data_IF_648480450279
#
_entry.id   IF_648480450279
#
_cell.length_a   1.000
_cell.length_b   1.000
_cell.length_c   1.000
_cell.angle_alpha   90.00
_cell.angle_beta   90.00
_cell.angle_gamma   90.00
#
_symmetry.space_group_name_H-M   'P 1'
#
loop_
_entity.id
_entity.type
_entity.pdbx_description
1 polymer ?
#
# COMPACT_ATOMS: atom_id res chain seq x y z
N UNK A 1 1.10 13.29 -32.14
CA UNK A 1 0.54 14.78 -31.91
C UNK A 1 1.85 15.29 -32.71
N UNK A 2 2.80 16.05 -31.15
CA UNK A 2 3.52 17.10 -32.08
C UNK A 2 4.16 17.50 -33.23
N UNK A 3 4.75 15.83 -33.36
CA UNK A 3 5.62 15.80 -34.73
C UNK A 3 4.40 15.95 -36.33
N UNK A 4 3.10 15.77 -36.09
CA UNK A 4 2.46 15.98 -37.26
C UNK A 4 2.02 17.22 -37.76
N UNK A 5 1.86 18.19 -36.34
CA UNK A 5 1.47 19.78 -36.48
C UNK A 5 2.63 20.33 -36.96
N UNK A 6 3.90 19.84 -36.88
CA UNK A 6 4.96 20.48 -37.54
C UNK A 6 5.16 19.93 -39.41
N UNK A 7 4.96 18.73 -39.48
CA UNK A 7 4.49 18.50 -40.79
C UNK A 7 3.35 18.44 -41.71
N UNK A 8 2.25 19.15 -41.35
CA UNK A 8 1.21 19.80 -41.30
C UNK A 8 1.53 21.23 -41.96
N UNK A 9 2.00 22.36 -41.12
CA UNK A 9 2.37 23.28 -41.21
C UNK A 9 3.70 23.51 -42.71
N UNK A 10 3.88 22.64 -42.85
CA UNK A 10 4.99 22.80 -44.05
C UNK A 10 4.00 23.15 -45.18
N UNK A 11 2.93 22.31 -45.22
CA UNK A 11 2.18 22.42 -46.56
C UNK A 11 1.80 23.80 -47.26
N UNK A 12 2.15 24.24 -48.20
CA UNK A 12 2.06 25.84 -48.36
C UNK A 12 1.49 25.42 -50.29
N UNK A 13 1.27 26.59 -50.29
CA UNK A 13 0.20 26.44 -52.20
C UNK A 13 -1.24 26.20 -52.18
N UNK A 14 -1.59 26.26 -53.72
CA UNK A 14 -2.96 25.47 -53.15
C UNK A 14 -3.38 24.44 -53.32
N UNK A 15 -4.73 24.24 -52.11
CA UNK A 15 -4.93 22.89 -51.90
C UNK A 15 -4.33 22.41 -50.62
N UNK A 16 -3.15 23.51 -50.07
CA UNK A 16 -2.41 23.52 -48.95
C UNK A 16 -3.69 23.07 -47.52
N UNK A 17 -4.70 23.47 -47.18
CA UNK A 17 -6.22 22.68 -46.39
C UNK A 17 -5.72 21.82 -46.46
N UNK A 18 -6.23 20.99 -47.66
CA UNK A 18 -6.52 19.71 -48.04
C UNK A 18 -5.63 18.46 -47.68
N UNK A 19 -3.81 19.40 -47.77
CA UNK A 19 -3.05 18.47 -47.67
C UNK A 19 -2.96 18.47 -45.77
N UNK A 20 -2.81 19.46 -45.64
CA UNK A 20 -2.63 19.39 -44.13
C UNK A 20 -3.63 18.57 -43.16
N UNK A 21 -5.08 18.62 -43.39
CA UNK A 21 -6.17 17.89 -43.31
C UNK A 21 -5.88 16.18 -43.70
N UNK A 22 -5.08 15.73 -44.61
CA UNK A 22 -4.90 14.81 -45.32
C UNK A 22 -4.21 13.79 -43.95
N UNK A 23 -2.91 14.83 -44.14
CA UNK A 23 -1.52 14.21 -43.12
C UNK A 23 -2.33 14.21 -41.37
N UNK A 24 -2.95 14.96 -41.49
CA UNK A 24 -3.37 15.35 -39.72
C UNK A 24 -4.49 13.55 -39.57
N UNK A 25 -5.52 13.63 -40.55
CA UNK A 25 -6.40 12.64 -40.87
C UNK A 25 -5.80 11.09 -40.76
N UNK A 26 -4.68 11.10 -41.68
CA UNK A 26 -3.42 9.34 -41.80
C UNK A 26 -2.57 9.63 -40.52
N UNK A 27 -2.04 10.73 -39.92
CA UNK A 27 -1.25 10.89 -38.54
C UNK A 27 -2.54 9.96 -37.14
N UNK A 28 -3.70 10.17 -37.63
CA UNK A 28 -5.06 9.82 -36.49
C UNK A 28 -5.31 8.63 -36.75
N UNK A 29 -4.99 8.05 -37.70
CA UNK A 29 -5.66 7.18 -38.39
C UNK A 29 -4.76 5.60 -38.44
N UNK A 30 -3.05 6.25 -38.63
CA UNK A 30 -2.20 5.19 -38.11
C UNK A 30 -1.59 5.31 -36.76
N UNK A 31 -1.71 6.12 -35.35
CA UNK A 31 -1.55 6.26 -34.36
C UNK A 31 -3.12 5.22 -33.72
N UNK A 32 -2.62 4.52 -33.74
CA UNK A 32 -3.47 3.26 -32.58
C UNK A 32 -4.52 4.09 -31.17
N UNK A 33 -3.57 5.37 -30.70
CA UNK A 33 -4.34 5.75 -29.63
C UNK A 33 -5.82 6.02 -29.30
N UNK A 34 -6.69 5.91 -30.76
CA UNK A 34 -8.23 5.87 -29.99
C UNK A 34 -8.64 4.33 -29.58
N UNK A 35 -8.05 3.41 -30.28
CA UNK A 35 -8.31 1.97 -30.14
C UNK A 35 -7.81 1.77 -28.87
N UNK A 36 -6.43 1.81 -28.20
CA UNK A 36 -6.05 1.68 -27.15
C UNK A 36 -6.61 2.40 -25.89
N UNK A 37 -6.91 3.85 -26.56
CA UNK A 37 -7.83 4.43 -25.42
C UNK A 37 -8.72 3.71 -25.24
N UNK A 38 -9.85 3.04 -26.36
CA UNK A 38 -11.07 2.22 -26.27
C UNK A 38 -10.67 0.60 -25.27
N UNK A 39 -9.57 0.29 -25.42
CA UNK A 39 -9.21 -0.53 -25.13
C UNK A 39 -9.13 -0.41 -23.52
N UNK A 40 -7.89 0.75 -23.30
CA UNK A 40 -7.88 1.16 -21.73
C UNK A 40 -9.23 1.21 -20.82
N UNK A 41 -10.29 1.69 -21.90
CA UNK A 41 -11.24 2.52 -21.09
C UNK A 41 -12.28 0.78 -21.12
N UNK A 42 -12.23 -0.04 -21.71
CA UNK A 42 -13.09 -1.35 -21.54
C UNK A 42 -12.39 -2.35 -20.49
N UNK A 43 -10.80 -2.49 -20.21
CA UNK A 43 -10.13 -3.03 -19.18
C UNK A 43 -10.91 -2.03 -17.88
N UNK A 44 -11.08 -1.09 -17.28
CA UNK A 44 -11.54 0.03 -17.14
C UNK A 44 -13.58 -0.57 -16.25
N UNK A 45 -13.93 -0.59 -17.41
CA UNK A 45 -15.55 -1.68 -17.31
C UNK A 45 -15.56 -2.98 -17.15
N UNK A 46 -14.54 -3.27 -17.50
CA UNK A 46 -14.36 -4.94 -17.03
C UNK A 46 -14.04 -4.96 -15.69
N UNK A 47 -13.22 -4.41 -15.18
CA UNK A 47 -12.51 -3.97 -13.99
C UNK A 47 -13.77 -3.67 -12.84
N UNK A 48 -14.47 -2.77 -13.17
CA UNK A 48 -15.05 -2.21 -12.34
C UNK A 48 -17.07 -3.27 -12.36
N UNK A 49 -17.28 -3.91 -13.22
CA UNK A 49 -17.98 -4.73 -13.30
C UNK A 49 -17.37 -6.16 -12.16
N UNK A 50 -16.48 -6.58 -12.62
CA UNK A 50 -15.90 -7.64 -11.50
C UNK A 50 -16.04 -6.84 -10.04
N UNK A 51 -15.51 -6.00 -9.67
CA UNK A 51 -15.45 -5.12 -8.43
C UNK A 51 -16.80 -5.31 -8.21
N UNK A 52 -18.13 -5.03 -8.68
CA UNK A 52 -19.42 -4.78 -8.42
C UNK A 52 -20.16 -6.41 -8.16
N UNK A 53 -19.65 -7.51 -8.61
CA UNK A 53 -20.10 -8.88 -8.92
C UNK A 53 -19.35 -9.01 -7.10
N UNK A 54 -18.03 -8.80 -7.27
CA UNK A 54 -17.61 -9.07 -5.51
C UNK A 54 -18.36 -8.86 -4.40
N UNK A 55 -18.50 -7.16 -4.63
CA UNK A 55 -19.09 -6.84 -3.63
C UNK A 55 -20.74 -7.36 -3.23
N UNK A 56 -21.23 -7.43 -4.52
CA UNK A 56 -22.19 -7.67 -4.37
C UNK A 56 -22.63 -9.53 -3.27
N UNK A 57 -21.33 -10.36 -4.14
CA UNK A 57 -21.32 -11.75 -3.33
C UNK A 57 -20.69 -11.69 -1.96
N UNK A 58 -20.29 -10.69 -1.76
CA UNK A 58 -19.71 -10.53 -0.43
C UNK A 58 -20.61 -9.93 0.47
N UNK A 59 -21.51 -9.39 0.32
CA UNK A 59 -22.68 -8.77 1.46
C UNK A 59 -23.83 -9.67 1.39
N UNK A 60 -24.04 -10.49 0.08
CA UNK A 60 -24.89 -11.43 0.40
C UNK A 60 -24.30 -13.04 0.96
N UNK A 61 -23.10 -12.87 1.20
CA UNK A 61 -22.84 -14.11 2.04
C UNK A 61 -22.86 -13.70 3.81
N UNK A 62 -22.57 -11.86 3.60
CA UNK A 62 -22.38 -11.37 5.04
C UNK A 62 -23.77 -11.89 5.50
N UNK A 63 -24.90 -11.35 4.28
CA UNK A 63 -26.46 -11.19 4.72
C UNK A 63 -26.61 -12.66 5.26
N UNK A 64 -26.35 -13.74 4.35
CA UNK A 64 -26.71 -15.44 4.79
C UNK A 64 -26.15 -15.56 6.19
N UNK A 65 -25.04 -15.32 6.32
CA UNK A 65 -23.89 -15.40 7.38
C UNK A 65 -24.97 -14.71 9.02
N UNK A 66 -25.67 -13.83 8.73
CA UNK A 66 -26.07 -13.30 9.47
C UNK A 66 -27.72 -13.96 10.23
N UNK A 67 -27.99 -13.89 8.87
CA UNK A 67 -29.38 -14.21 8.78
C UNK A 67 -29.62 -16.35 9.90
N UNK A 68 -28.29 -17.19 9.18
CA UNK A 68 -28.14 -18.23 9.92
C UNK A 68 -27.58 -17.92 11.41
N UNK A 69 -27.05 -16.88 11.86
CA UNK A 69 -26.52 -16.63 13.29
C UNK A 69 -27.73 -16.22 14.20
N UNK A 70 -29.24 -15.54 13.55
CA UNK A 70 -29.92 -14.96 14.01
C UNK A 70 -31.16 -15.65 14.19
N UNK A 71 -31.95 -16.21 15.93
CA UNK A 71 -32.56 -16.88 16.38
C UNK A 71 -33.97 -16.69 15.25
N UNK A 72 -34.44 -17.95 15.06
CA UNK A 72 -35.94 -17.77 14.25
C UNK A 72 -37.17 -17.09 14.83
N UNK A 73 -36.86 -16.63 16.00
CA UNK A 73 -37.82 -15.90 17.16
C UNK A 73 -38.13 -13.79 16.79
N UNK A 74 -37.31 -13.57 15.97
CA UNK A 74 -36.48 -12.24 15.23
C UNK A 74 -37.13 -11.97 13.52
N UNK A 75 -37.22 -12.51 13.09
CA UNK A 75 -37.52 -12.60 11.63
C UNK A 75 -38.63 -12.54 10.70
N UNK A 76 -39.76 -12.45 11.54
CA UNK A 76 -41.23 -12.50 10.68
C UNK A 76 -41.51 -11.46 11.35
N UNK A 77 -42.13 -10.14 11.01
CA UNK A 77 -43.36 -9.41 11.20
C UNK A 77 -44.52 -10.10 10.45
N UNK A 78 -45.92 -10.09 10.70
CA UNK A 78 -47.01 -11.09 10.19
C UNK A 78 -46.96 -10.27 8.71
N UNK A 79 -46.53 -9.17 8.63
CA UNK A 79 -46.72 -8.73 7.42
C UNK A 79 -45.85 -7.55 6.64
N UNK A 80 -45.23 -8.11 5.68
CA UNK A 80 -44.34 -7.01 4.42
C UNK A 80 -45.02 -7.04 3.32
N UNK A 81 -46.18 -6.92 3.31
CA UNK A 81 -46.94 -6.34 2.02
C UNK A 81 -46.01 -4.83 1.70
N UNK A 82 -45.75 -4.36 2.72
CA UNK A 82 -45.24 -2.44 2.66
C UNK A 82 -43.95 -2.66 2.00
N UNK A 83 -43.07 -3.40 2.65
CA UNK A 83 -41.59 -3.72 1.99
C UNK A 83 -41.94 -4.01 0.64
N UNK A 84 -42.19 -5.33 0.20
CA UNK A 84 -42.81 -6.01 -1.17
C UNK A 84 -43.39 -4.71 -1.98
N UNK A 85 -44.51 -3.58 -1.73
CA UNK A 85 -45.04 -2.63 -2.85
C UNK A 85 -43.97 -1.52 -2.70
N UNK A 86 -42.74 -0.98 -1.55
CA UNK A 86 -41.45 -0.42 -2.00
C UNK A 86 -40.61 -1.15 -3.22
N UNK A 87 -40.29 -2.54 -2.78
CA UNK A 87 -39.46 -2.76 -4.19
C UNK A 87 -40.45 -3.36 -5.32
N UNK A 88 -40.81 -3.54 -5.35
CA UNK A 88 -42.41 -3.67 -6.61
C UNK A 88 -42.44 -1.87 -7.16
N UNK A 89 -42.27 -0.42 -6.71
CA UNK A 89 -42.45 0.56 -7.19
C UNK A 89 -40.77 0.67 -7.73
N UNK A 90 -40.13 0.40 -7.03
CA UNK A 90 -38.42 0.54 -7.31
C UNK A 90 -38.55 0.04 -8.49
N UNK A 91 -38.64 -1.60 -8.86
CA UNK A 91 -38.46 -1.92 -10.13
C UNK A 91 -39.10 -1.33 -11.26
N UNK A 92 -40.68 -1.06 -11.10
CA UNK A 92 -41.33 -0.17 -12.22
C UNK A 92 -40.69 0.49 -12.61
N UNK A 93 -40.01 1.61 -11.63
CA UNK A 93 -39.84 2.86 -11.84
C UNK A 93 -37.90 3.19 -13.19
N UNK A 94 -37.18 1.67 -12.75
CA UNK A 94 -36.17 1.60 -13.27
C UNK A 94 -37.20 1.01 -14.63
N UNK A 95 -38.02 -0.23 -14.51
CA UNK A 95 -37.90 -0.64 -16.49
C UNK A 95 -38.98 0.64 -16.97
N UNK A 96 -39.15 1.77 -16.52
CA UNK A 96 -39.62 3.04 -17.34
C UNK A 96 -38.85 3.62 -18.23
N UNK A 97 -37.55 3.87 -17.85
CA UNK A 97 -36.27 4.51 -18.28
C UNK A 97 -35.66 4.04 -19.74
N UNK A 98 -36.43 4.02 -21.01
CA UNK A 98 -35.93 3.46 -21.77
C UNK A 98 -36.76 3.94 -23.32
N UNK A 99 -36.19 5.56 -23.20
CA UNK A 99 -36.16 6.51 -24.06
C UNK A 99 -35.45 7.13 -25.07
N UNK A 100 -35.56 6.94 -26.31
CA UNK A 100 -34.64 7.50 -27.46
C UNK A 100 -33.58 8.57 -26.65
N UNK A 101 -32.49 8.85 -27.35
CA UNK A 101 -31.44 9.83 -27.23
C UNK A 101 -31.35 10.67 -28.83
N UNK A 102 -31.33 11.54 -28.74
CA UNK A 102 -31.24 12.82 -29.45
C UNK A 102 -30.68 13.98 -28.92
N UNK A 103 -29.27 14.41 -29.50
CA UNK A 103 -28.97 15.82 -30.06
C UNK A 103 -28.94 16.85 -28.49
N UNK A 104 -27.75 17.52 -28.57
CA UNK A 104 -26.84 18.13 -29.50
C UNK A 104 -25.71 18.78 -28.30
N UNK A 105 -24.59 18.94 -28.53
CA UNK A 105 -23.55 19.69 -27.24
C UNK A 105 -23.46 21.24 -27.66
N UNK A 106 -23.12 21.92 -26.67
CA UNK A 106 -22.43 23.16 -26.80
C UNK A 106 -21.53 23.75 -25.70
N UNK A 107 -20.82 24.48 -25.80
CA UNK A 107 -19.56 25.42 -24.83
C UNK A 107 -20.15 26.35 -23.92
N UNK A 108 -19.34 26.72 -22.78
CA UNK A 108 -18.08 27.12 -22.54
C UNK A 108 -17.61 27.21 -21.52
N UNK A 109 -16.94 27.37 -20.56
CA UNK A 109 -15.27 27.83 -21.01
C UNK A 109 -14.47 26.48 -20.49
N UNK A 110 -12.94 26.70 -19.88
CA UNK A 110 -12.07 28.03 -19.89
C UNK A 110 -10.90 27.32 -19.46
N UNK A 111 -9.68 28.36 -19.75
CA UNK A 111 -8.05 27.74 -19.46
C UNK A 111 -8.00 28.17 -18.05
N UNK A 112 -6.07 27.21 -17.83
CA UNK A 112 -5.01 27.75 -17.28
C UNK A 112 -3.72 27.46 -17.83
N UNK A 113 -3.31 28.08 -18.42
CA UNK A 113 -1.68 27.90 -18.52
C UNK A 113 -0.64 27.91 -17.72
N UNK A 114 0.55 27.25 -17.27
CA UNK A 114 1.44 27.67 -16.34
C UNK A 114 2.75 27.29 -17.02
N UNK A 115 3.61 28.64 -17.34
CA UNK A 115 4.91 28.12 -17.81
C UNK A 115 6.14 28.13 -16.03
N UNK A 116 7.09 27.96 -16.37
CA UNK A 116 7.80 28.41 -15.54
C UNK A 116 9.54 28.77 -15.74
N UNK A 117 9.81 29.53 -16.39
CA UNK A 117 10.88 30.31 -16.19
C UNK A 117 11.64 31.10 -15.28
N UNK A 118 12.58 30.44 -14.84
CA UNK A 118 13.53 31.72 -13.58
C UNK A 118 14.80 31.27 -14.07
N UNK A 119 15.47 32.73 -13.92
CA UNK A 119 16.61 32.69 -14.74
C UNK A 119 17.94 32.76 -13.72
N UNK A 120 18.97 32.38 -14.51
CA UNK A 120 20.46 32.76 -14.01
C UNK A 120 20.37 31.38 -13.34
N UNK A 121 22.27 30.68 -13.37
CA UNK A 121 22.71 30.38 -12.07
C UNK A 121 22.71 28.76 -11.79
N UNK A 122 22.47 28.24 -13.19
CA UNK A 122 22.05 26.46 -12.81
C UNK A 122 23.73 25.67 -12.73
N UNK A 123 23.99 25.90 -11.57
CA UNK A 123 25.45 25.06 -10.85
C UNK A 123 24.69 23.57 -10.89
N UNK A 124 25.31 22.77 -11.44
CA UNK A 124 24.68 21.34 -11.68
C UNK A 124 25.39 20.80 -10.67
N UNK A 125 24.91 20.95 -9.37
CA UNK A 125 25.49 19.84 -8.53
C UNK A 125 24.98 18.42 -9.08
N UNK A 126 26.47 17.64 -8.85
CA UNK A 126 26.25 16.37 -9.15
C UNK A 126 25.78 15.66 -7.84
N UNK A 127 24.69 15.29 -7.92
CA UNK A 127 24.09 13.93 -6.34
C UNK A 127 25.12 12.96 -6.71
N UNK A 128 25.71 12.91 -5.46
CA UNK A 128 26.45 11.61 -5.75
C UNK A 128 25.68 10.07 -5.94
N UNK A 129 26.49 8.97 -6.72
CA UNK A 129 25.58 8.14 -6.95
C UNK A 129 25.57 6.88 -6.42
N UNK A 130 26.27 6.91 -5.03
CA UNK A 130 25.91 5.99 -3.93
C UNK A 130 25.11 6.76 -2.39
N UNK A 131 24.24 5.83 -1.97
CA UNK A 131 23.30 5.95 -1.29
C UNK A 131 24.25 5.91 0.46
N UNK A 132 24.34 6.75 1.31
CA UNK A 132 24.58 6.36 2.72
C UNK A 132 24.18 5.90 3.38
N UNK A 133 24.08 4.56 4.00
CA UNK A 133 22.95 4.54 4.87
C UNK A 133 23.74 5.04 6.42
N UNK A 134 22.99 5.56 7.08
CA UNK A 134 22.91 5.89 8.30
C UNK A 134 22.21 5.39 9.22
N UNK A 135 22.61 5.33 10.29
CA UNK A 135 21.54 4.79 12.20
C UNK A 135 21.11 5.97 12.63
N UNK A 136 19.40 6.48 12.78
CA UNK A 136 18.98 6.86 13.38
C UNK A 136 19.06 6.83 14.77
N UNK A 137 19.27 8.13 15.71
CA UNK A 137 18.97 8.60 16.84
C UNK A 137 17.37 8.94 17.11
N UNK A 138 16.80 8.30 18.64
CA UNK A 138 15.98 7.93 18.83
C UNK A 138 16.03 9.26 20.04
N UNK A 139 15.30 10.40 20.04
CA UNK A 139 15.32 11.65 20.27
C UNK A 139 13.86 11.49 21.66
N UNK A 140 14.74 11.25 22.94
CA UNK A 140 13.63 11.23 24.07
C UNK A 140 13.00 11.97 24.35
N UNK A 141 13.65 13.76 24.53
CA UNK A 141 12.97 14.75 24.62
C UNK A 141 12.02 15.04 23.92
N UNK A 142 11.59 13.89 22.80
CA UNK A 142 11.16 14.73 21.92
C UNK A 142 9.65 13.75 21.16
N UNK A 143 9.70 12.48 22.24
CA UNK A 143 8.58 11.57 22.52
C UNK A 143 7.09 12.10 23.23
N UNK A 144 6.74 12.04 22.08
CA UNK A 144 4.80 12.51 22.17
C UNK A 144 4.21 11.61 23.30
N UNK A 145 3.43 12.33 23.90
CA UNK A 145 2.86 11.98 25.24
C UNK A 145 2.15 10.33 24.80
N UNK A 146 1.88 9.64 23.66
CA UNK A 146 1.46 8.69 23.20
C UNK A 146 3.03 7.48 23.48
N UNK A 147 3.87 7.72 24.28
CA UNK A 147 5.33 6.97 24.09
C UNK A 147 5.91 6.63 22.38
N UNK A 148 5.47 7.55 21.22
CA UNK A 148 5.51 6.72 20.13
C UNK A 148 7.11 7.64 20.06
N UNK A 149 8.45 7.52 19.34
CA UNK A 149 9.91 7.46 19.35
C UNK A 149 10.09 8.62 18.30
N UNK A 150 10.32 9.29 18.77
CA UNK A 150 11.14 10.50 17.87
C UNK A 150 12.42 10.19 17.20
N UNK A 151 12.34 10.12 15.93
CA UNK A 151 13.56 9.55 15.42
C UNK A 151 14.59 10.59 14.85
N UNK A 152 15.90 10.65 14.76
CA UNK A 152 17.13 12.35 13.92
C UNK A 152 17.59 11.01 13.14
N UNK A 153 17.78 11.50 12.02
CA UNK A 153 18.59 11.21 10.80
C UNK A 153 20.14 12.21 10.93
N UNK A 154 21.21 12.73 11.41
CA UNK A 154 21.39 13.33 11.13
C UNK A 154 22.69 13.20 9.55
N UNK A 155 22.03 14.40 8.64
CA UNK A 155 22.64 13.97 7.53
C UNK A 155 24.07 15.54 6.98
N UNK A 156 24.81 14.98 7.03
CA UNK A 156 26.41 15.89 7.46
C UNK A 156 27.01 16.55 6.44
N UNK A 157 26.25 16.62 5.13
CA UNK A 157 26.57 16.98 3.99
C UNK A 157 25.40 16.57 2.74
N UNK A 158 25.20 17.27 1.52
CA UNK A 158 24.77 16.80 0.14
C UNK A 158 24.85 15.53 -0.41
N UNK A 159 23.91 14.78 -0.26
CA UNK A 159 24.02 13.36 -0.39
C UNK A 159 22.40 13.14 -0.39
N UNK A 160 22.49 11.57 -0.74
CA UNK A 160 21.51 10.73 -0.53
C UNK A 160 21.75 9.71 0.50
N UNK A 161 20.52 10.07 1.45
CA UNK A 161 20.98 8.69 2.90
C UNK A 161 19.41 8.33 3.38
N UNK A 162 20.12 6.97 3.59
CA UNK A 162 19.04 5.83 3.90
C UNK A 162 19.21 5.37 5.07
N UNK A 163 17.85 5.46 6.08
CA UNK A 163 17.54 5.23 7.36
C UNK A 163 17.76 3.78 7.33
N UNK A 164 18.70 3.26 8.40
CA UNK A 164 18.89 1.64 8.83
C UNK A 164 18.00 1.21 9.44
N UNK A 165 16.75 1.47 10.07
CA UNK A 165 15.90 1.00 10.70
C UNK A 165 14.48 1.13 10.23
N UNK A 166 14.54 2.09 8.99
CA UNK A 166 13.01 1.84 8.38
C UNK A 166 12.79 2.03 6.86
N UNK A 167 14.06 2.11 6.56
CA UNK A 167 14.27 2.51 4.90
C UNK A 167 14.44 3.15 4.21
N UNK A 168 13.36 4.10 4.89
CA UNK A 168 13.30 5.49 4.10
C UNK A 168 14.47 6.45 3.67
N UNK A 169 14.70 7.13 2.25
CA UNK A 169 15.87 7.25 1.61
C UNK A 169 15.80 9.02 1.43
N UNK A 170 16.74 9.90 2.08
CA UNK A 170 16.37 11.33 1.52
C UNK A 170 17.41 12.26 1.10
N UNK A 171 17.37 12.82 -0.19
CA UNK A 171 18.02 13.34 -1.04
C UNK A 171 18.07 15.26 -0.41
N UNK A 172 19.25 14.84 0.13
CA UNK A 172 19.67 16.32 1.04
C UNK A 172 20.61 17.39 0.15
N UNK A 173 19.99 18.30 -0.28
CA UNK A 173 20.73 19.67 -0.65
C UNK A 173 21.92 19.99 0.30
N UNK A 174 21.50 19.91 1.37
CA UNK A 174 22.95 20.54 2.50
C UNK A 174 23.06 19.73 3.89
N UNK A 175 23.34 19.95 4.81
CA UNK A 175 23.67 19.66 5.95
C UNK A 175 22.51 20.05 6.45
N UNK A 176 21.61 19.26 7.00
CA UNK A 176 20.61 19.24 7.86
C UNK A 176 20.13 17.85 8.81
N UNK A 177 19.23 18.30 10.14
CA UNK A 177 18.41 17.17 10.74
C UNK A 177 17.28 16.64 10.02
N UNK A 178 16.92 15.16 9.25
CA UNK A 178 15.75 15.15 8.85
C UNK A 178 15.24 14.15 10.65
N UNK A 179 13.95 14.88 11.29
CA UNK A 179 13.51 14.83 12.27
C UNK A 179 12.22 13.79 11.93
N UNK A 180 11.71 12.84 12.40
CA UNK A 180 10.88 11.79 11.71
C UNK A 180 10.06 10.77 12.84
N UNK A 181 8.56 10.87 12.87
CA UNK A 181 7.51 9.65 13.62
C UNK A 181 7.18 9.15 13.00
N UNK A 182 6.73 7.68 12.90
CA UNK A 182 6.02 6.60 12.29
C UNK A 182 4.46 6.78 13.18
N UNK A 183 3.44 7.81 12.53
CA UNK A 183 2.04 7.96 12.83
C UNK A 183 1.13 7.03 12.41
N UNK A 184 -0.83 6.98 12.35
CA UNK A 184 -1.04 6.79 12.40
C UNK A 184 -2.06 7.09 11.14
N UNK A 185 -2.84 6.10 10.03
CA UNK A 185 -3.46 6.67 9.44
C UNK A 185 -4.88 7.02 10.14
N UNK A 186 -5.72 8.20 9.37
CA UNK A 186 -7.28 9.02 9.77
C UNK A 186 -7.68 7.67 8.81
N UNK A 187 -8.41 6.91 9.22
CA UNK A 187 -9.57 6.54 8.56
C UNK A 187 -10.59 7.25 7.26
N UNK A 188 -10.92 8.28 8.01
CA UNK A 188 -11.77 9.37 7.64
C UNK A 188 -11.00 10.07 6.45
N UNK A 189 -9.83 10.19 6.42
CA UNK A 189 -8.95 10.91 5.01
C UNK A 189 -8.75 10.00 3.99
N UNK A 190 -8.52 8.77 4.27
CA UNK A 190 -8.54 7.21 3.14
C UNK A 190 -9.46 7.14 2.54
N UNK A 191 -10.97 7.43 2.44
CA UNK A 191 -12.15 6.88 1.93
C UNK A 191 -12.23 5.86 1.33
N UNK A 192 -11.98 5.79 0.00
CA UNK A 192 -11.69 4.34 -0.94
C UNK A 192 -10.56 3.48 -1.04
N UNK A 193 -9.71 4.48 -0.42
CA UNK A 193 -8.20 4.44 -0.79
C UNK A 193 -7.39 3.28 0.28
N UNK A 194 -6.57 3.00 0.33
CA UNK A 194 -5.91 1.40 1.48
C UNK A 194 -4.45 2.16 1.36
N UNK A 195 -4.00 2.18 2.74
CA UNK A 195 -2.57 2.07 2.71
C UNK A 195 -1.73 1.11 2.44
N UNK A 196 -0.68 1.31 1.33
CA UNK A 196 0.41 0.86 1.23
C UNK A 196 1.78 0.87 1.64
N UNK A 197 1.94 1.53 3.08
CA UNK A 197 2.81 1.80 4.05
C UNK A 197 2.50 2.44 4.94
N UNK A 198 3.15 2.50 6.18
CA UNK A 198 3.41 3.44 7.51
C UNK A 198 2.80 4.89 7.04
N UNK A 199 2.31 5.52 7.87
CA UNK A 199 2.53 7.21 7.39
C UNK A 199 3.88 7.72 8.52
N UNK A 200 4.39 8.57 7.97
CA UNK A 200 5.48 9.07 8.18
C UNK A 200 5.19 10.60 8.60
N UNK A 201 5.25 10.96 9.88
CA UNK A 201 5.76 12.65 10.22
C UNK A 201 6.84 12.81 9.83
N UNK A 202 7.12 13.90 8.90
CA UNK A 202 8.82 14.10 8.55
C UNK A 202 8.52 15.63 8.94
N UNK A 203 9.91 16.39 9.03
CA UNK A 203 10.54 17.87 9.11
C UNK A 203 11.72 17.84 9.17
N UNK A 204 12.41 18.88 8.81
CA UNK A 204 13.70 18.98 8.71
C UNK A 204 13.80 20.69 9.17
N UNK A 205 14.44 21.06 9.87
CA UNK A 205 14.57 22.43 9.81
C UNK A 205 15.45 23.47 9.10
N UNK A 206 16.53 22.75 9.10
CA UNK A 206 17.38 23.27 7.75
C UNK A 206 16.56 23.20 6.28
N UNK A 207 15.62 22.87 5.66
CA UNK A 207 14.77 22.60 4.36
C UNK A 207 15.73 21.80 3.72
N UNK A 208 16.33 21.00 3.97
CA UNK A 208 17.18 20.77 3.06
C UNK A 208 17.47 19.60 2.59
N UNK A 209 15.61 19.16 2.65
CA UNK A 209 15.19 17.78 1.64
C UNK A 209 14.95 18.40 0.42
N UNK A 210 15.16 17.60 -0.40
CA UNK A 210 14.93 17.99 -2.10
C UNK A 210 13.81 16.40 -2.57
N UNK A 211 14.31 15.09 -1.82
CA UNK A 211 13.74 14.25 -2.57
C UNK A 211 13.01 13.35 -1.17
N UNK A 212 12.33 12.39 -1.03
CA UNK A 212 11.92 11.63 -0.68
C UNK A 212 11.48 10.16 -0.93
N UNK A 213 12.60 9.41 -0.56
CA UNK A 213 11.74 7.23 -1.17
C UNK A 213 11.04 6.91 0.07
N UNK A 214 9.80 6.68 -0.04
CA UNK A 214 9.11 5.56 0.33
C UNK A 214 9.34 4.23 0.39
N UNK A 215 9.32 3.33 0.88
CA UNK A 215 9.77 2.01 1.43
C UNK A 215 8.62 1.61 0.43
N UNK A 216 8.20 0.50 -0.62
CA UNK A 216 7.12 -0.05 -0.55
C UNK A 216 7.27 -1.96 -0.69
N UNK A 217 6.07 -3.05 -0.46
CA UNK A 217 6.03 -4.45 -0.95
C UNK A 217 6.15 -4.72 -2.28
N UNK A 218 5.50 -4.25 -3.00
CA UNK A 218 4.79 -4.31 -4.38
C UNK A 218 5.94 -5.31 -4.96
N UNK A 219 5.49 -6.38 -5.50
CA UNK A 219 6.13 -7.48 -6.34
C UNK A 219 6.21 -6.92 -7.89
N UNK A 220 5.36 -6.25 -8.41
CA UNK A 220 4.94 -5.35 -9.95
C UNK A 220 5.88 -4.07 -9.79
N UNK A 221 6.65 -3.73 -10.70
CA UNK A 221 7.48 -2.53 -11.10
C UNK A 221 7.03 -1.64 -11.62
N UNK A 222 5.59 -2.57 -12.18
CA UNK A 222 4.78 -1.48 -13.36
C UNK A 222 3.46 -1.53 -12.20
N UNK A 223 3.67 -1.45 -11.17
CA UNK A 223 2.59 -1.52 -10.11
C UNK A 223 1.59 0.05 -9.93
N UNK A 224 1.03 0.74 -11.26
CA UNK A 224 0.27 2.26 -11.13
C UNK A 224 -0.50 2.64 -10.23
N UNK A 225 -0.94 1.74 -9.42
CA UNK A 225 -1.60 2.20 -7.99
C UNK A 225 -1.42 2.57 -6.99
N UNK A 226 0.07 2.57 -7.02
CA UNK A 226 0.87 3.29 -5.96
C UNK A 226 1.21 4.67 -5.64
N UNK A 227 0.42 5.33 -4.93
CA UNK A 227 0.37 6.79 -4.98
C UNK A 227 1.00 7.34 -3.84
N UNK A 228 1.41 8.29 -3.24
CA UNK A 228 1.47 8.84 -2.41
C UNK A 228 0.58 10.50 -1.83
N UNK A 229 0.31 9.62 -0.59
CA UNK A 229 -0.73 10.35 0.05
C UNK A 229 0.91 11.64 0.85
N UNK A 230 0.08 13.03 0.79
CA UNK A 230 1.03 14.38 1.77
C UNK A 230 -0.15 14.58 2.52
N UNK A 231 -0.77 14.44 4.27
CA UNK A 231 -1.17 15.37 4.72
C UNK A 231 -0.84 16.31 5.63
N UNK A 232 -1.55 17.35 5.24
CA UNK A 232 -1.27 18.92 5.81
C UNK A 232 -2.73 19.02 6.70
N UNK A 233 -2.61 19.81 7.72
CA UNK A 233 -3.74 20.54 8.73
C UNK A 233 -4.89 19.75 8.37
N UNK A 234 -4.53 18.35 8.52
CA UNK A 234 -5.78 17.46 8.35
C UNK A 234 -6.36 17.37 7.26
N UNK A 235 -5.88 17.58 5.75
CA UNK A 235 -6.55 17.38 4.43
C UNK A 235 -5.60 16.78 3.94
N UNK A 236 -5.67 15.50 3.06
CA UNK A 236 -5.01 14.44 2.13
C UNK A 236 -4.97 14.91 0.84
N UNK A 237 -3.49 15.81 0.42
CA UNK A 237 -3.80 15.44 -1.41
C UNK A 237 -2.91 14.11 -1.65
N UNK A 238 -3.20 13.90 -2.81
CA UNK A 238 -2.53 12.49 -3.69
C UNK A 238 -1.29 13.54 -4.65
N UNK A 239 0.07 13.07 -4.08
CA UNK A 239 1.04 13.56 -4.77
C UNK A 239 1.65 12.65 -5.75
N UNK A 240 1.65 12.74 -7.26
CA UNK A 240 1.98 11.84 -8.08
C UNK A 240 3.57 11.68 -7.91
N UNK A 241 3.95 10.20 -8.18
CA UNK A 241 5.11 9.62 -7.88
C UNK A 241 6.34 10.28 -9.04
N UNK A 242 7.56 10.64 -8.75
CA UNK A 242 8.44 10.92 -9.76
C UNK A 242 9.04 9.68 -10.32
N UNK A 243 9.36 8.52 -9.65
CA UNK A 243 9.08 7.31 -10.54
C UNK A 243 8.92 6.33 -9.06
N UNK A 244 8.37 5.53 -9.77
CA UNK A 244 8.16 3.60 -8.67
C UNK A 244 9.92 2.97 -9.04
N UNK A 245 10.28 1.96 -8.33
CA UNK A 245 11.29 1.09 -8.69
C UNK A 245 11.05 -0.25 -8.04
N UNK A 246 11.86 -0.74 -7.72
CA UNK A 246 11.68 -2.62 -7.21
C UNK A 246 11.46 -2.49 -5.60
N UNK A 247 11.96 -1.71 -5.29
CA UNK A 247 11.73 -0.83 -3.65
C UNK A 247 11.10 0.14 -3.05
N UNK A 248 11.56 1.00 -3.46
CA UNK A 248 11.04 2.31 -2.98
C UNK A 248 10.21 3.10 -4.00
N UNK A 249 9.12 4.10 -3.51
CA UNK A 249 8.63 5.26 -4.67
C UNK A 249 9.05 6.46 -4.52
N UNK A 250 9.42 6.93 -5.11
CA UNK A 250 10.01 8.72 -5.61
C UNK A 250 9.37 9.81 -5.34
N UNK A 251 9.22 10.75 -4.87
CA UNK A 251 8.83 12.08 -4.97
C UNK A 251 9.46 13.21 -4.60
N UNK A 252 9.52 14.23 -5.02
CA UNK A 252 10.10 15.61 -4.98
C UNK A 252 8.66 16.14 -3.77
N UNK A 253 10.23 16.73 -2.59
CA UNK A 253 9.27 17.46 -1.56
C UNK A 253 9.30 19.13 -1.97
N UNK A 254 8.54 19.91 -1.76
CA UNK A 254 8.23 20.86 -1.98
C UNK A 254 8.19 21.74 -0.01
N UNK A 255 7.26 21.42 0.67
CA UNK A 255 7.15 21.10 1.76
C UNK A 255 6.90 19.84 2.50
N UNK A 256 7.66 20.19 4.21
CA UNK A 256 7.51 18.85 5.09
C UNK A 256 6.30 18.47 5.34
N UNK A 257 5.55 17.71 5.81
CA UNK A 257 4.60 16.86 7.32
C UNK A 257 4.27 15.89 6.85
N UNK A 258 3.31 15.24 6.62
CA UNK A 258 2.77 13.42 7.08
C UNK A 258 2.81 12.95 5.35
N UNK A 259 3.67 11.67 5.17
CA UNK A 259 4.05 11.18 3.59
C UNK A 259 3.47 9.98 3.70
N UNK A 260 2.90 9.22 3.85
CA UNK A 260 2.63 7.54 3.19
C UNK A 260 2.25 7.16 1.59
N UNK A 261 2.22 5.57 1.77
CA UNK A 261 1.99 5.25 0.40
C UNK A 261 0.47 4.91 0.31
N UNK A 262 -0.38 4.90 -0.73
CA UNK A 262 -1.38 4.33 -0.86
C UNK A 262 -1.83 3.79 -1.87
N UNK A 263 -2.80 2.79 -1.71
CA UNK A 263 -3.25 2.32 -3.09
C UNK A 263 -4.74 3.25 -3.69
N UNK A 264 -4.49 3.51 -5.04
CA UNK A 264 -5.58 3.81 -5.62
C UNK A 264 -6.58 3.16 -5.60
N UNK A 265 -6.53 1.87 -6.03
CA UNK A 265 -7.45 0.66 -6.06
C UNK A 265 -7.07 -0.78 -4.79
N UNK A 266 -7.26 -1.04 -3.97
CA UNK A 266 -6.81 -2.53 -3.29
C UNK A 266 -6.39 -3.47 -3.77
N UNK A 267 -4.93 -3.70 -4.18
CA UNK A 267 -4.24 -4.57 -4.80
C UNK A 267 -4.42 -6.13 -3.73
N UNK A 268 -4.39 -7.11 -5.32
CA UNK A 268 -4.84 -8.61 -4.75
C UNK A 268 -3.59 -9.01 -5.20
N UNK A 269 -2.60 -8.93 -5.50
CA UNK A 269 -1.20 -8.90 -6.30
C UNK A 269 0.21 -9.20 -4.64
N UNK A 270 0.24 -10.39 -5.18
CA UNK A 270 1.18 -10.62 -4.35
C UNK A 270 2.04 -9.82 -3.83
N UNK A 271 2.66 -9.42 -2.14
CA UNK A 271 3.54 -8.46 -1.69
C UNK A 271 4.77 -9.33 -1.10
N UNK A 272 5.66 -8.72 -0.91
CA UNK A 272 6.84 -8.82 -0.38
C UNK A 272 6.46 -7.89 1.13
N UNK A 273 6.64 -10.16 1.70
CA UNK A 273 6.54 -9.31 3.01
C UNK A 273 7.03 -10.08 4.30
N UNK A 274 7.53 -10.74 5.36
CA UNK A 274 8.49 -10.88 6.52
C UNK A 274 7.09 -11.51 7.14
N UNK A 275 8.06 -12.55 8.14
CA UNK A 275 7.60 -13.51 9.17
C UNK A 275 8.40 -13.34 10.33
N UNK A 276 7.98 -12.61 11.55
CA UNK A 276 9.04 -12.16 12.66
C UNK A 276 8.39 -12.68 13.70
N UNK A 277 9.48 -13.31 14.47
CA UNK A 277 9.69 -13.86 15.26
C UNK A 277 9.89 -13.68 16.79
N UNK A 278 9.02 -13.95 17.93
CA UNK A 278 9.19 -13.35 19.25
C UNK A 278 8.78 -13.90 20.37
N UNK A 279 9.78 -14.69 20.84
CA UNK A 279 10.17 -15.61 22.34
C UNK A 279 9.43 -14.18 23.50
N UNK A 280 8.22 -14.85 23.95
CA UNK A 280 7.40 -14.55 25.02
C UNK A 280 8.39 -14.55 26.35
N UNK A 281 8.57 -13.65 27.29
CA UNK A 281 9.06 -14.06 28.20
C UNK A 281 8.66 -15.32 29.20
N UNK A 282 9.95 -15.75 29.90
CA UNK A 282 9.46 -17.21 30.39
C UNK A 282 9.20 -16.06 31.86
N UNK A 283 7.36 -16.57 32.63
CA UNK A 283 6.98 -16.44 33.45
C UNK A 283 7.43 -17.84 34.59
N UNK A 284 6.08 -17.64 35.29
CA UNK A 284 6.04 -18.57 36.20
C UNK A 284 5.74 -19.89 36.05
N UNK A 285 5.94 -20.57 34.37
CA UNK A 285 6.08 -21.77 34.08
C UNK A 285 7.26 -22.44 33.34
N UNK A 286 8.35 -22.16 33.73
CA UNK A 286 9.64 -22.44 32.98
C UNK A 286 9.94 -23.52 32.02
N UNK A 287 8.34 -24.01 32.25
CA UNK A 287 8.83 -25.72 30.88
C UNK A 287 7.82 -25.21 29.77
N UNK A 288 7.24 -24.48 29.53
CA UNK A 288 6.24 -23.84 28.35
C UNK A 288 7.46 -22.88 27.66
N UNK A 289 7.73 -22.48 26.77
CA UNK A 289 7.87 -21.02 25.76
C UNK A 289 6.41 -20.92 24.92
N UNK A 290 6.89 -19.16 24.74
CA UNK A 290 5.62 -19.17 23.28
C UNK A 290 6.35 -18.19 22.41
N UNK A 291 6.33 -18.64 21.17
CA UNK A 291 7.02 -18.08 20.24
C UNK A 291 5.59 -17.25 19.31
N UNK A 292 5.49 -16.31 19.40
CA UNK A 292 4.91 -15.49 18.59
C UNK A 292 5.30 -15.07 17.31
N UNK A 293 4.01 -15.50 16.50
CA UNK A 293 4.40 -15.24 14.93
C UNK A 293 3.73 -14.48 14.71
N UNK A 294 4.36 -13.41 13.50
CA UNK A 294 4.06 -12.15 13.10
C UNK A 294 4.06 -12.05 11.26
N UNK A 295 3.17 -11.69 10.45
CA UNK A 295 2.58 -11.73 9.44
C UNK A 295 2.95 -10.29 8.61
N UNK A 296 3.73 -9.80 8.59
CA UNK A 296 3.66 -8.34 7.71
C UNK A 296 3.78 -7.88 6.54
N UNK A 297 4.02 -7.32 6.03
CA UNK A 297 3.93 -6.40 5.00
C UNK A 297 5.87 -6.19 4.92
N UNK A 298 6.60 -6.49 4.06
CA UNK A 298 8.04 -6.00 4.30
C UNK A 298 8.64 -4.62 4.48
N UNK A 299 8.09 -3.86 4.18
CA UNK A 299 8.39 -2.33 4.36
C UNK A 299 7.50 -1.90 5.64
N UNK A 300 6.92 -2.75 6.67
CA UNK A 300 6.91 -2.69 8.09
C UNK A 300 8.36 -2.14 8.87
N UNK A 301 9.00 -1.45 9.44
CA UNK A 301 10.07 -1.41 10.34
C UNK A 301 10.15 -2.30 11.49
N UNK A 302 11.39 -3.16 11.43
CA UNK A 302 11.20 -4.12 12.66
C UNK A 302 10.86 -3.06 14.08
N UNK A 303 11.82 -2.01 13.81
CA UNK A 303 11.81 -1.31 15.27
C UNK A 303 10.77 -0.94 15.93
N UNK A 304 9.55 -0.81 15.02
CA UNK A 304 8.07 -0.47 15.17
C UNK A 304 7.21 -1.23 15.92
N UNK A 305 7.43 -2.93 15.15
CA UNK A 305 7.05 -4.05 15.93
C UNK A 305 7.47 -4.94 17.37
N UNK A 306 8.97 -4.60 17.38
CA UNK A 306 9.73 -4.58 18.66
C UNK A 306 8.97 -3.51 19.32
N UNK A 307 8.93 -2.42 19.72
CA UNK A 307 8.42 -1.48 20.46
C UNK A 307 7.04 -2.01 20.80
N UNK A 308 6.16 -2.65 20.18
CA UNK A 308 4.66 -3.05 20.42
C UNK A 308 4.89 -4.57 21.68
N UNK A 309 5.53 -5.68 20.72
CA UNK A 309 5.86 -6.83 21.32
C UNK A 309 6.99 -7.22 22.72
N UNK A 310 6.27 -6.00 23.84
CA UNK A 310 7.04 -5.68 25.30
C UNK A 310 7.25 -6.79 25.77
N UNK A 311 9.14 -6.60 26.10
CA UNK A 311 9.21 -7.88 26.83
C UNK A 311 9.41 -8.87 26.22
N UNK A 312 9.18 -9.24 25.00
CA UNK A 312 9.43 -10.65 24.07
C UNK A 312 10.96 -10.51 23.44
N UNK A 313 11.62 -11.36 23.38
CA UNK A 313 13.29 -11.30 22.87
C UNK A 313 12.54 -11.67 20.94
N UNK A 314 13.18 -10.87 19.94
CA UNK A 314 12.97 -10.96 19.04
C UNK A 314 14.14 -12.58 18.27
N UNK A 315 13.52 -13.39 17.76
CA UNK A 315 14.62 -14.27 17.25
C UNK A 315 14.70 -14.35 15.67
N UNK A 316 16.24 -13.75 15.82
CA UNK A 316 16.25 -13.41 14.59
C UNK A 316 16.63 -14.92 13.24
N UNK A 317 16.01 -14.42 12.25
CA UNK A 317 15.97 -15.59 11.42
C UNK A 317 15.99 -15.16 9.79
N UNK A 318 16.23 -16.27 9.01
CA UNK A 318 15.57 -15.84 7.22
C UNK A 318 14.04 -15.41 7.43
N UNK A 319 13.73 -13.85 7.41
CA UNK A 319 12.26 -13.65 7.62
C UNK A 319 11.88 -13.41 6.30
N UNK A 320 11.97 -13.00 5.28
CA UNK A 320 11.67 -12.84 3.82
C UNK A 320 10.90 -13.84 3.58
N UNK A 321 9.70 -13.53 3.17
CA UNK A 321 8.87 -13.96 2.11
C UNK A 321 7.46 -13.26 1.00
N UNK A 322 6.85 -14.07 0.27
CA UNK A 322 5.91 -13.24 -0.58
C UNK A 322 4.73 -13.59 -0.34
N UNK A 323 4.10 -12.65 0.19
CA UNK A 323 2.25 -13.48 0.64
C UNK A 323 1.41 -12.72 -0.18
N UNK A 324 0.04 -13.24 -0.49
CA UNK A 324 -0.92 -12.47 -1.04
C UNK A 324 -2.05 -12.24 -0.17
N UNK A 325 -2.06 -10.46 -0.27
CA UNK A 325 -3.22 -9.92 0.43
C UNK A 325 -4.44 -10.48 0.30
N UNK A 326 -5.01 -10.51 2.20
CA UNK A 326 -6.03 -11.55 2.51
C UNK A 326 -6.12 -12.94 2.12
N UNK A 327 -4.63 -13.23 1.55
CA UNK A 327 -4.54 -14.82 1.56
C UNK A 327 -4.81 -16.14 3.22
N UNK A 328 -4.92 -17.19 3.20
CA UNK A 328 -5.32 -17.90 4.17
C UNK A 328 -3.88 -18.60 4.16
N UNK A 329 -3.38 -18.43 5.62
CA UNK A 329 -2.11 -19.57 5.69
C UNK A 329 -2.13 -19.98 7.16
N UNK A 330 -1.27 -21.23 7.02
CA UNK A 330 -1.28 -22.33 8.24
C UNK A 330 0.10 -22.11 8.58
N UNK A 331 0.70 -21.91 10.00
CA UNK A 331 1.86 -22.72 10.36
C UNK A 331 2.40 -23.75 10.65
N UNK A 332 3.20 -24.58 10.41
CA UNK A 332 3.72 -25.99 10.96
C UNK A 332 4.99 -26.15 11.49
N UNK A 333 5.36 -26.91 12.66
CA UNK A 333 6.19 -26.45 13.21
C UNK A 333 6.71 -28.61 13.40
N UNK A 334 8.20 -28.23 13.06
CA UNK A 334 8.49 -29.86 13.04
C UNK A 334 9.34 -30.04 14.20
N UNK A 335 8.30 -29.95 15.23
CA UNK A 335 9.15 -30.49 16.80
C UNK A 335 8.58 -32.38 17.38
N UNK A 336 9.12 -32.81 18.24
CA UNK A 336 8.95 -33.91 18.75
C UNK A 336 7.81 -33.90 19.72
N UNK A 337 6.08 -34.07 18.95
CA UNK A 337 5.41 -34.43 19.79
C UNK A 337 4.11 -33.86 20.01
N UNK A 338 5.02 -32.35 21.09
CA UNK A 338 4.40 -31.43 22.07
C UNK A 338 4.20 -30.51 21.45
N UNK A 339 3.98 -29.98 20.49
CA UNK A 339 4.17 -28.41 20.22
C UNK A 339 2.64 -28.25 19.99
N UNK A 340 1.85 -27.54 20.45
CA UNK A 340 0.31 -26.60 19.66
C UNK A 340 0.34 -25.33 18.95
N UNK A 341 -0.33 -24.87 18.37
CA UNK A 341 -0.31 -24.17 17.29
C UNK A 341 -1.57 -23.38 17.28
N UNK A 342 -1.77 -22.00 17.65
CA UNK A 342 -2.98 -21.31 17.42
C UNK A 342 -2.72 -20.08 17.06
N UNK A 343 -4.07 -19.56 15.66
CA UNK A 343 -5.20 -20.38 15.46
C UNK A 343 -4.74 -21.75 14.52
N UNK A 344 -5.21 -22.80 13.97
CA UNK A 344 -4.35 -23.74 13.04
C UNK A 344 -4.21 -23.02 11.55
N UNK A 345 -4.80 -21.28 10.83
CA UNK A 345 -5.24 -21.05 10.16
C UNK A 345 -5.26 -19.54 10.25
N UNK A 346 -4.30 -18.53 9.68
CA UNK A 346 -4.64 -17.13 10.08
C UNK A 346 -4.98 -16.22 8.32
N UNK A 347 -5.29 -15.22 8.47
CA UNK A 347 -5.56 -14.38 7.30
C UNK A 347 -4.04 -13.71 7.43
N UNK A 348 -3.63 -13.21 6.17
CA UNK A 348 -2.41 -12.35 5.31
C UNK A 348 -3.74 -10.86 5.53
N UNK A 349 -3.98 -9.87 6.69
CA UNK A 349 -4.28 -8.88 6.27
C UNK A 349 -3.71 -7.92 5.59
N UNK A 350 -2.52 -8.14 5.63
CA UNK A 350 -1.46 -6.92 4.39
C UNK A 350 -1.93 -5.50 4.83
N UNK A 351 -2.36 -5.30 6.25
CA UNK A 351 -2.38 -3.77 6.83
C UNK A 351 -1.52 -2.72 7.45
N UNK A 352 -1.81 -2.13 7.78
CA UNK A 352 -0.61 -1.07 8.39
C UNK A 352 -1.27 -0.96 10.09
N UNK A 353 -2.20 -1.60 10.70
CA UNK A 353 -2.84 -1.23 11.60
C UNK A 353 -2.27 -0.61 12.94
N UNK A 354 -3.34 0.30 13.85
CA UNK A 354 -2.23 0.77 15.20
C UNK A 354 -1.24 -0.38 16.08
N UNK A 355 -1.60 -1.38 15.68
CA UNK A 355 -1.26 -2.62 16.74
C UNK A 355 -1.06 -4.07 15.52
N UNK A 356 0.49 -4.35 15.72
CA UNK A 356 0.53 -5.78 15.26
C UNK A 356 0.54 -6.99 15.81
N UNK A 357 -0.86 -7.40 16.28
CA UNK A 357 -0.91 -8.75 16.40
C UNK A 357 -0.43 -10.17 15.78
N UNK A 358 -0.36 -11.01 16.63
CA UNK A 358 0.42 -12.10 16.07
C UNK A 358 -0.05 -13.27 15.59
N UNK A 359 -0.19 -13.48 14.18
CA UNK A 359 -0.96 -14.13 13.28
C UNK A 359 -1.01 -15.75 13.91
N UNK A 360 0.04 -15.88 14.52
CA UNK A 360 -0.01 -17.19 15.14
C UNK A 360 0.82 -17.19 16.26
N UNK A 361 0.37 -18.04 17.07
CA UNK A 361 1.25 -18.22 18.77
C UNK A 361 1.74 -20.14 18.67
N UNK A 362 2.93 -19.77 18.66
CA UNK A 362 3.34 -21.53 19.24
C UNK A 362 3.75 -22.05 20.51
N UNK A 363 3.10 -22.98 20.94
CA UNK A 363 3.18 -23.48 22.55
C UNK A 363 4.15 -24.79 22.24
N UNK A 364 5.19 -24.68 22.90
CA UNK A 364 6.69 -25.34 23.07
C UNK A 364 6.35 -25.92 24.64
N UNK A 365 6.15 -27.00 24.69
CA UNK A 365 6.02 -27.24 25.90
C UNK A 365 7.13 -28.53 26.17
N UNK A 366 7.78 -28.65 27.75
CA UNK A 366 8.90 -29.72 27.90
C UNK A 366 10.06 -30.07 27.01
N UNK A 367 10.26 -28.31 26.51
CA UNK A 367 11.38 -28.53 25.66
C UNK A 367 12.56 -28.88 26.26
N UNK A 368 13.58 -29.97 25.90
CA UNK A 368 14.50 -30.22 26.39
C UNK A 368 16.00 -29.82 26.17
N UNK A 369 16.05 -28.68 25.28
CA UNK A 369 17.29 -27.64 25.22
C UNK A 369 17.98 -28.18 23.85
N UNK A 370 17.78 -29.15 23.29
CA UNK A 370 18.41 -29.55 22.39
C UNK A 370 18.14 -30.21 20.68
N UNK A 371 16.90 -29.60 20.65
CA UNK A 371 16.20 -29.62 19.41
C UNK A 371 15.45 -28.02 18.93
N UNK A 372 16.64 -28.48 17.44
CA UNK A 372 16.50 -27.24 17.04
C UNK A 372 15.14 -27.32 15.95
N UNK A 373 14.11 -25.87 16.65
CA UNK A 373 12.78 -25.78 15.60
C UNK A 373 12.41 -25.74 14.71
N UNK A 374 12.36 -26.38 13.58
CA UNK A 374 11.64 -25.63 11.93
C UNK A 374 10.33 -25.55 12.11
N UNK A 375 9.93 -24.31 11.52
CA UNK A 375 9.20 -23.61 11.43
C UNK A 375 8.92 -23.51 9.87
N UNK A 376 7.51 -23.63 9.33
CA UNK A 376 6.81 -23.42 7.79
C UNK A 376 5.49 -23.15 8.10
N UNK A 377 5.66 -21.58 6.51
CA UNK A 377 4.19 -21.02 6.43
C UNK A 377 3.78 -22.03 5.32
N UNK A 378 2.49 -22.57 5.58
CA UNK A 378 1.87 -22.68 4.23
C UNK A 378 0.56 -21.94 3.79
N UNK A 379 0.40 -22.14 2.90
CA UNK A 379 -0.48 -21.61 1.98
C UNK A 379 -2.04 -22.32 1.17
N UNK A 380 -2.77 -21.71 2.39
CA UNK A 380 -4.18 -22.56 2.49
C UNK A 380 -4.65 -22.91 1.34
N UNK A 381 -4.63 -21.49 0.04
CA UNK A 381 -5.07 -21.24 -0.59
C UNK A 381 -4.36 -22.39 -2.01
N UNK A 382 -2.80 -22.36 -2.19
CA UNK A 382 -2.32 -23.28 -3.18
C UNK A 382 -1.56 -24.49 -2.57
N UNK A 383 -2.96 -25.51 -2.21
CA UNK A 383 -2.32 -27.21 -1.80
C UNK A 383 -1.46 -26.95 -0.69
N UNK A 384 -1.47 -26.37 0.21
CA UNK A 384 0.02 -26.17 1.35
C UNK A 384 1.02 -25.90 1.25
N UNK A 385 1.60 -25.43 0.00
CA UNK A 385 2.54 -25.11 -0.63
C UNK A 385 3.39 -24.04 0.66
N UNK A 386 4.63 -24.70 0.50
CA UNK A 386 5.14 -24.08 1.38
C UNK A 386 6.08 -22.87 1.22
N UNK A 387 5.76 -21.50 1.54
CA UNK A 387 5.91 -20.18 1.04
C UNK A 387 7.02 -19.48 2.15
N UNK A 388 7.62 -20.41 3.22
CA UNK A 388 8.19 -19.99 3.88
C UNK A 388 9.00 -21.01 5.08
N UNK A 389 10.19 -20.91 5.44
CA UNK A 389 10.49 -21.78 6.56
C UNK A 389 11.98 -20.60 7.23
N UNK A 390 11.88 -21.34 8.19
CA UNK A 390 13.15 -20.99 8.58
C UNK A 390 13.49 -21.99 9.91
N UNK A 391 14.74 -22.66 10.62
CA UNK A 391 15.48 -23.64 11.44
C UNK A 391 16.19 -23.01 12.40
N UNK A 392 15.35 -22.45 13.75
CA UNK A 392 15.72 -21.81 15.42
C UNK A 392 16.56 -22.85 15.81
N UNK A 393 17.86 -22.35 15.63
CA UNK A 393 18.77 -23.16 17.04
C UNK A 393 18.46 -23.62 18.07
N UNK A 394 18.49 -24.17 19.23
CA UNK A 394 18.14 -24.07 20.84
C UNK A 394 20.08 -24.56 21.12
N UNK A 395 20.12 -23.71 21.59
CA UNK A 395 21.50 -23.92 22.47
C UNK A 395 21.66 -22.96 23.43
#
# INVERSE_FOLDING_TARGET
MHRCYIRASEHTGKDSLKRMKDELHHHMKNNNIFQKAKEDMLGCLINLKEHIVMQLKCKLQESIDLSLKTPNSSFLPDDVTVEYNKMKMCYEKLMGCSGTVQFSPRLDLQTNTFELQSGNGRKRVQVPTGVTMLTPEIVKDLTTHNHRPTFRLQCPKAGLFQCSSTELVFLMEGKGDVIYMMTQWDSSLLGSMTPAGLLFSIDCPEQSVRQLHLPHCSCDEKDDNLSVAHVTHGNMEIVQPLKATATHVIVNITHLSLFGLIWDVFSFLPVRSQVLLFLQPQGNRPQQHIINVILLPRNVPLCEVERQQRGSTFIQTSSNCTLSPRGKYGLCCELVANSTIQPRSGQFDCDYSPNFHSTFQVFLNCMSGAENIRLSLLDRGSNDQRVWECLIPTG
#
